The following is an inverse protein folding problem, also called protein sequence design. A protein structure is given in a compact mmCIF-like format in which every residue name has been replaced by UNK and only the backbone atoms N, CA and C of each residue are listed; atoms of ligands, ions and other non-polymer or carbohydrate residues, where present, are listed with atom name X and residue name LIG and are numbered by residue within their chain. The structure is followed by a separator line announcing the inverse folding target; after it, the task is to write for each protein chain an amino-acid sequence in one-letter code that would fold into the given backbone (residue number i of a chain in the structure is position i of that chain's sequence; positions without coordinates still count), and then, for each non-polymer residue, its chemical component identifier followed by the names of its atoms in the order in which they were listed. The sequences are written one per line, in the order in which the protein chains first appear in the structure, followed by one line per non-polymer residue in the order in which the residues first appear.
data_IF_536855178874
#
_entry.id   IF_536855178874
#
_cell.length_a   1.000
_cell.length_b   1.000
_cell.length_c   1.000
_cell.angle_alpha   90.00
_cell.angle_beta   90.00
_cell.angle_gamma   90.00
#
_symmetry.space_group_name_H-M   'P 1'
#
loop_
_entity.id
_entity.type
_entity.pdbx_description
1 polymer ?
#
# COMPACT_ATOMS: atom_id res chain seq x y z
N UNK A 1 23.68 21.93 -16.84
CA UNK A 1 22.39 20.80 -16.57
C UNK A 1 21.92 20.89 -15.33
N UNK A 2 20.71 20.95 -15.17
CA UNK A 2 20.41 20.74 -13.08
C UNK A 2 19.66 19.18 -13.56
N UNK A 3 19.44 18.93 -12.55
CA UNK A 3 18.44 17.46 -12.95
C UNK A 3 18.23 17.58 -11.35
N UNK A 4 16.31 17.09 -11.59
CA UNK A 4 15.74 16.78 -10.82
C UNK A 4 15.77 15.35 -10.07
N UNK A 5 15.77 15.23 -8.89
CA UNK A 5 16.17 14.23 -8.50
C UNK A 5 14.88 13.29 -7.57
N UNK A 6 14.32 12.15 -7.85
CA UNK A 6 13.40 11.39 -7.26
C UNK A 6 14.26 10.06 -6.66
N UNK A 7 13.82 10.21 -5.94
CA UNK A 7 14.24 8.69 -5.04
C UNK A 7 12.74 7.93 -4.24
N UNK A 8 13.48 6.72 -4.74
CA UNK A 8 11.71 5.64 -4.81
C UNK A 8 12.60 4.53 -3.25
N UNK A 9 12.06 4.00 -2.45
CA UNK A 9 12.31 3.06 -1.81
C UNK A 9 11.59 1.62 -2.51
N UNK A 10 12.94 0.57 -2.84
CA UNK A 10 12.68 -0.10 -3.09
C UNK A 10 12.47 -1.59 -1.92
N UNK A 11 11.35 -2.20 -1.95
CA UNK A 11 11.35 -3.30 -0.67
C UNK A 11 11.19 -4.49 -1.37
N UNK A 12 11.76 -5.51 -1.18
CA UNK A 12 11.76 -6.92 -1.66
C UNK A 12 10.67 -8.14 -0.94
N UNK A 13 9.64 -7.35 -0.34
CA UNK A 13 8.67 -7.92 0.02
C UNK A 13 7.41 -7.17 -0.17
N UNK A 14 5.69 -7.89 -0.23
CA UNK A 14 5.34 -7.09 -0.87
C UNK A 14 4.35 -6.69 0.07
N UNK A 15 4.05 -4.77 -0.22
CA UNK A 15 3.26 -3.66 0.74
C UNK A 15 2.11 -3.40 0.28
N UNK A 16 1.05 -3.07 0.86
CA UNK A 16 -0.17 -2.24 0.13
C UNK A 16 0.26 -0.36 0.72
N UNK A 17 -0.67 0.16 0.15
CA UNK A 17 -0.82 1.49 0.76
C UNK A 17 -2.00 1.69 1.45
N UNK A 18 -2.15 1.80 2.85
CA UNK A 18 -3.55 2.40 3.62
C UNK A 18 -3.62 3.84 3.77
N UNK A 19 -4.66 4.40 3.16
CA UNK A 19 -4.88 5.73 3.70
C UNK A 19 -5.56 5.85 4.67
N UNK A 20 -5.38 7.28 5.47
CA UNK A 20 -5.98 7.35 6.84
C UNK A 20 -7.45 7.47 6.94
N UNK A 21 -7.69 8.66 6.40
CA UNK A 21 -8.90 8.49 5.81
C UNK A 21 -10.16 7.56 5.33
N UNK A 22 -9.70 6.37 4.97
CA UNK A 22 -10.14 5.03 4.47
C UNK A 22 -10.02 4.18 5.91
N UNK A 23 -9.28 4.49 6.54
CA UNK A 23 -9.50 3.98 8.16
C UNK A 23 -10.57 4.43 8.86
N UNK A 24 -10.32 5.97 9.01
CA UNK A 24 -11.07 6.42 9.77
C UNK A 24 -12.85 6.62 9.25
N UNK A 25 -12.90 6.19 8.12
CA UNK A 25 -14.14 6.47 7.77
C UNK A 25 -14.63 5.06 8.65
N UNK A 26 -13.88 3.91 7.96
CA UNK A 26 -14.05 2.73 8.33
C UNK A 26 -14.24 2.44 9.95
N UNK A 27 -13.54 3.33 10.68
CA UNK A 27 -14.00 3.10 12.34
C UNK A 27 -14.98 3.95 12.83
N UNK A 28 -15.28 4.91 11.96
CA UNK A 28 -16.82 5.82 12.16
C UNK A 28 -18.50 5.12 11.86
N UNK A 29 -17.95 3.64 10.83
CA UNK A 29 -18.82 3.12 10.37
C UNK A 29 -19.34 1.81 11.35
N UNK A 30 -19.88 1.93 11.89
CA UNK A 30 -21.10 1.21 13.32
C UNK A 30 -21.50 -0.12 12.63
N UNK A 31 -22.00 -0.14 11.14
CA UNK A 31 -22.63 -1.19 10.54
C UNK A 31 -21.37 -2.07 10.45
N UNK A 32 -20.52 -1.92 10.40
CA UNK A 32 -19.33 -3.07 10.19
C UNK A 32 -18.95 -3.62 11.67
N UNK A 33 -19.15 -4.57 11.88
CA UNK A 33 -18.71 -5.01 13.28
C UNK A 33 -17.65 -5.22 13.16
N UNK A 34 -17.10 -5.16 14.75
CA UNK A 34 -16.06 -5.56 15.28
C UNK A 34 -15.79 -7.31 16.07
N UNK A 35 -16.87 -7.75 15.98
CA UNK A 35 -16.86 -8.97 16.74
C UNK A 35 -15.95 -9.93 16.04
N UNK A 36 -15.34 -10.77 17.18
CA UNK A 36 -14.63 -11.43 16.44
C UNK A 36 -12.90 -11.30 16.94
N UNK A 37 -11.98 -11.69 16.08
CA UNK A 37 -10.82 -11.60 16.64
C UNK A 37 -10.57 -9.92 15.30
N UNK A 38 -10.58 -8.37 15.58
CA UNK A 38 -10.23 -7.78 15.28
C UNK A 38 -8.42 -7.09 15.45
N UNK A 39 -7.92 -8.31 14.96
CA UNK A 39 -6.41 -7.75 15.21
C UNK A 39 -5.88 -7.28 14.33
N UNK A 40 -5.87 -7.42 13.29
CA UNK A 40 -6.02 -6.65 12.05
C UNK A 40 -5.84 -5.27 12.29
N UNK A 41 -7.37 -4.86 12.26
CA UNK A 41 -8.19 -3.57 12.60
C UNK A 41 -7.26 -2.58 13.66
N UNK A 42 -7.45 -3.46 14.70
CA UNK A 42 -6.78 -2.55 15.92
C UNK A 42 -5.16 -2.52 15.55
N UNK A 43 -4.70 -3.31 14.96
CA UNK A 43 -2.58 -3.10 14.56
C UNK A 43 -3.15 -2.32 13.30
N UNK A 44 -3.66 -2.16 12.37
CA UNK A 44 -3.82 -0.68 11.76
C UNK A 44 -4.24 0.80 12.12
N UNK A 45 -5.02 0.77 12.40
CA UNK A 45 -5.53 1.48 13.86
C UNK A 45 -4.33 2.50 14.30
N UNK A 46 -3.37 1.59 15.00
CA UNK A 46 -2.16 2.35 15.64
C UNK A 46 -1.36 2.76 14.30
N UNK A 47 -1.18 2.27 13.46
CA UNK A 47 -0.22 2.07 12.47
C UNK A 47 -0.64 3.48 11.51
N UNK A 48 -2.06 3.90 11.56
CA UNK A 48 -2.41 5.21 11.27
C UNK A 48 -2.19 6.61 12.30
N UNK A 49 -2.26 6.23 13.34
CA UNK A 49 -2.03 7.48 14.39
C UNK A 49 -0.34 7.12 14.42
N UNK A 50 0.73 6.30 14.32
CA UNK A 50 2.23 6.45 14.21
C UNK A 50 2.80 7.67 13.38
N UNK A 51 3.30 8.43 13.95
CA UNK A 51 4.19 9.58 13.10
C UNK A 51 5.54 9.11 12.13
N UNK A 52 5.36 9.25 10.96
CA UNK A 52 6.44 9.60 9.88
C UNK A 52 7.94 10.50 10.80
N UNK A 53 7.61 11.59 11.17
CA UNK A 53 8.90 12.53 12.20
C UNK A 53 8.86 12.85 13.37
N UNK A 54 9.30 13.15 13.74
CA UNK A 54 9.66 13.34 15.35
C UNK A 54 8.99 14.86 15.16
N UNK A 55 7.70 14.91 16.32
CA UNK A 55 7.03 15.77 16.72
C UNK A 55 6.73 16.07 18.48
N UNK A 56 5.70 17.18 18.74
CA UNK A 56 5.40 17.32 20.12
C UNK A 56 4.34 16.90 19.77
N UNK A 57 3.42 16.17 21.17
CA UNK A 57 2.08 16.41 21.51
C UNK A 57 1.82 16.53 22.67
N UNK A 58 0.67 17.37 22.56
CA UNK A 58 0.25 17.90 24.25
C UNK A 58 -0.49 17.44 24.75
N UNK A 59 -0.47 16.54 25.79
CA UNK A 59 -1.83 15.87 26.52
C UNK A 59 -1.83 16.61 28.10
N UNK A 60 -2.76 16.14 28.76
CA UNK A 60 -3.12 17.53 30.39
C UNK A 60 -1.92 18.46 30.50
N UNK A 61 -1.90 19.33 29.60
CA UNK A 61 -0.79 20.39 30.25
C UNK A 61 0.65 19.68 29.56
N UNK A 62 1.00 18.62 28.89
CA UNK A 62 2.58 18.27 29.43
C UNK A 62 3.12 17.78 27.88
N UNK A 63 3.80 17.92 27.08
CA UNK A 63 4.59 18.03 26.17
C UNK A 63 5.65 16.96 26.14
N UNK A 64 4.75 15.61 25.10
CA UNK A 64 5.47 14.72 25.08
C UNK A 64 6.05 14.32 23.70
N UNK A 65 7.80 14.11 23.55
CA UNK A 65 8.25 13.97 22.03
C UNK A 65 7.76 12.78 21.37
N UNK A 66 7.74 12.71 20.13
CA UNK A 66 6.74 11.51 19.69
C UNK A 66 7.64 11.21 18.32
N UNK A 67 8.54 9.98 18.67
CA UNK A 67 9.63 9.94 17.24
C UNK A 67 8.67 8.90 15.92
N UNK A 68 9.66 8.70 14.67
CA UNK A 68 8.75 7.79 14.29
C UNK A 68 8.51 6.86 14.43
N UNK A 69 6.89 6.31 14.07
CA UNK A 69 6.34 4.94 14.81
C UNK A 69 6.01 4.86 15.77
N UNK A 70 6.43 6.08 16.34
CA UNK A 70 5.06 6.33 17.76
C UNK A 70 3.89 7.43 17.95
N UNK A 71 3.25 7.00 18.93
CA UNK A 71 2.40 7.99 19.35
C UNK A 71 1.87 7.52 20.92
N UNK A 72 1.51 8.81 21.63
CA UNK A 72 1.05 8.62 22.70
C UNK A 72 -0.40 9.22 22.86
N UNK A 73 -1.08 8.40 23.37
CA UNK A 73 -2.76 8.82 23.76
C UNK A 73 -3.28 8.40 25.01
N UNK A 74 -4.40 8.79 25.26
CA UNK A 74 -5.03 8.03 26.33
C UNK A 74 -5.68 6.82 25.99
N UNK A 75 -5.92 6.19 27.48
CA UNK A 75 -6.65 5.26 27.27
C UNK A 75 -8.21 5.15 26.70
N UNK A 76 -8.96 6.39 26.91
CA UNK A 76 -9.98 6.51 26.76
C UNK A 76 -9.63 6.82 24.87
N UNK A 77 -8.99 7.86 24.35
CA UNK A 77 -8.63 7.67 23.74
C UNK A 77 -8.72 5.80 22.44
N UNK A 78 -7.40 5.62 23.20
CA UNK A 78 -7.66 3.89 22.53
C UNK A 78 -8.72 3.13 22.45
N UNK A 79 -9.46 3.46 23.21
CA UNK A 79 -10.82 2.73 24.17
C UNK A 79 -11.97 3.03 22.64
N UNK A 80 -11.87 4.34 22.47
CA UNK A 80 -12.78 5.10 21.37
C UNK A 80 -12.15 4.12 19.56
N UNK A 81 -10.70 4.43 19.35
CA UNK A 81 -10.51 3.77 18.53
C UNK A 81 -10.59 2.38 17.83
N UNK A 82 -10.18 1.99 19.38
CA UNK A 82 -10.79 -0.36 18.80
C UNK A 82 -12.42 -0.08 19.26
N UNK A 83 -13.11 0.85 19.21
CA UNK A 83 -14.48 0.33 19.44
C UNK A 83 -14.95 -0.33 20.78
N UNK A 84 -13.97 -0.65 21.81
CA UNK A 84 -14.22 -1.11 22.99
C UNK A 84 -15.06 -0.56 23.85
N UNK A 85 -15.86 -1.21 24.24
CA UNK A 85 -16.31 -0.70 25.78
C UNK A 85 -16.10 -0.40 26.64
N UNK A 86 -15.17 -0.84 26.98
CA UNK A 86 -14.04 -0.56 28.20
C UNK A 86 -12.70 -0.49 28.63
N UNK A 87 -12.14 0.52 28.86
CA UNK A 87 -10.38 0.66 28.67
C UNK A 87 -9.86 -0.27 28.64
N UNK A 88 -10.20 -0.96 29.55
CA UNK A 88 -9.40 -2.30 30.44
C UNK A 88 -9.07 -3.12 28.86
N UNK A 89 -9.93 -3.36 28.44
CA UNK A 89 -10.50 -4.03 27.33
C UNK A 89 -9.21 -3.88 25.84
N UNK A 90 -9.35 -2.39 25.49
CA UNK A 90 -8.01 -1.73 24.83
C UNK A 90 -7.00 -1.99 25.01
N UNK A 91 -6.85 -2.02 26.42
CA UNK A 91 -5.34 -2.40 27.02
C UNK A 91 -4.91 -3.87 27.13
N UNK A 92 -5.47 -4.96 26.74
CA UNK A 92 -5.37 -6.29 26.57
C UNK A 92 -5.24 -6.65 24.95
N UNK A 93 -5.93 -5.67 24.16
CA UNK A 93 -5.47 -5.65 23.32
C UNK A 93 -4.13 -4.95 22.82
N UNK A 94 -3.66 -4.19 23.54
CA UNK A 94 -2.30 -4.03 23.46
C UNK A 94 -1.18 -4.94 23.97
N UNK A 95 -1.89 -5.47 24.83
CA UNK A 95 -0.69 -6.54 25.90
C UNK A 95 -0.64 -7.76 24.47
N UNK A 96 -1.89 -8.06 24.05
CA UNK A 96 -1.67 -9.26 23.29
C UNK A 96 -0.48 -8.69 21.39
N UNK A 97 -0.89 -7.75 21.21
CA UNK A 97 -0.08 -7.43 20.27
C UNK A 97 1.32 -6.81 20.88
N UNK A 98 1.90 -6.86 21.57
CA UNK A 98 3.19 -6.75 22.44
C UNK A 98 3.75 -8.11 22.80
N UNK A 99 2.92 -9.15 22.90
CA UNK A 99 3.23 -10.88 23.20
C UNK A 99 3.54 -10.93 21.81
N UNK A 100 2.76 -10.47 20.51
CA UNK A 100 3.02 -10.83 19.41
C UNK A 100 4.00 -10.00 18.72
N UNK A 101 5.27 -9.04 19.13
CA UNK A 101 5.84 -8.39 18.60
C UNK A 101 5.79 -7.33 17.82
N UNK A 102 4.54 -7.08 17.68
CA UNK A 102 3.81 -6.25 16.58
C UNK A 102 4.19 -4.60 17.01
N UNK A 103 4.17 -4.19 18.27
CA UNK A 103 4.50 -2.98 18.99
C UNK A 103 5.13 -3.18 20.37
N UNK A 104 5.47 -2.18 20.80
CA UNK A 104 5.94 -1.58 22.32
C UNK A 104 5.33 -0.73 23.04
N UNK A 105 4.63 -0.82 24.14
CA UNK A 105 4.00 0.41 24.90
C UNK A 105 4.57 0.63 25.79
N UNK A 106 4.07 1.59 27.02
CA UNK A 106 4.27 1.78 28.05
C UNK A 106 3.76 2.81 28.47
N UNK A 107 3.38 2.72 29.82
CA UNK A 107 2.18 3.31 30.45
C UNK A 107 2.79 4.35 31.01
N UNK A 108 2.32 6.28 31.19
CA UNK A 108 2.62 7.25 31.80
C UNK A 108 2.27 7.91 32.69
N UNK A 109 2.57 8.60 33.54
CA UNK A 109 1.95 9.42 34.76
C UNK A 109 0.97 8.31 35.29
N UNK A 110 -0.29 8.68 35.56
CA UNK A 110 -0.85 7.74 36.51
C UNK A 110 -1.46 6.91 35.86
N UNK A 111 -0.62 6.12 34.47
CA UNK A 111 -1.43 4.89 34.08
C UNK A 111 -2.48 4.94 32.38
N UNK A 112 -2.91 6.13 32.94
CA UNK A 112 -4.05 6.60 31.40
C UNK A 112 -3.60 7.36 29.97
N UNK A 113 -2.17 6.99 30.50
CA UNK A 113 -1.98 7.64 29.15
C UNK A 113 -0.64 6.42 28.56
N UNK A 114 -0.63 6.04 27.39
CA UNK A 114 -0.28 5.31 26.79
C UNK A 114 0.80 5.56 25.58
N UNK A 115 1.97 5.55 25.70
CA UNK A 115 3.31 5.62 24.42
C UNK A 115 3.54 4.55 24.12
N UNK A 116 3.37 4.36 22.56
CA UNK A 116 3.19 3.10 22.14
C UNK A 116 3.91 3.58 20.68
N UNK A 117 4.95 2.13 20.26
CA UNK A 117 6.40 2.33 18.91
C UNK A 117 5.49 1.25 18.37
N UNK A 118 5.69 1.05 16.87
CA UNK A 118 5.64 0.27 15.93
C UNK A 118 6.84 -0.48 16.02
N UNK A 119 6.36 -1.88 16.14
CA UNK A 119 7.59 -2.32 15.52
C UNK A 119 7.65 -2.71 14.03
N UNK A 120 9.24 -2.50 13.54
CA UNK A 120 10.12 -2.53 12.01
C UNK A 120 8.86 -1.07 11.29
N UNK A 121 8.33 -0.01 12.23
CA UNK A 121 7.74 1.14 11.16
C UNK A 121 8.70 1.67 10.38
N UNK A 122 10.11 2.07 10.64
CA UNK A 122 10.99 2.36 9.19
C UNK A 122 11.21 1.72 8.11
N UNK A 123 11.31 -0.14 8.66
CA UNK A 123 11.23 -0.39 7.47
C UNK A 123 10.29 -0.84 6.33
N UNK A 124 9.14 -0.32 6.91
CA UNK A 124 8.03 -0.04 5.88
C UNK A 124 7.73 1.75 5.59
N UNK A 125 7.57 1.89 6.45
CA UNK A 125 7.21 3.82 5.94
C UNK A 125 8.26 3.81 6.16
N UNK A 126 9.18 4.80 5.26
CA UNK A 126 10.40 6.12 5.31
C UNK A 126 9.65 7.03 4.18
N UNK A 127 9.91 8.31 4.88
CA UNK A 127 9.47 9.54 4.94
C UNK A 127 10.13 9.76 3.05
N UNK A 128 11.09 8.94 2.51
CA UNK A 128 11.92 9.41 1.10
C UNK A 128 11.18 8.92 0.11
N UNK A 129 9.78 8.50 0.61
CA UNK A 129 8.78 8.15 -1.16
C UNK A 129 7.98 9.40 -0.74
N UNK A 130 7.98 10.54 -0.10
CA UNK A 130 6.98 11.41 -0.24
C UNK A 130 8.12 12.91 -0.26
N UNK A 131 7.98 13.41 -1.14
CA UNK A 131 8.42 14.55 -1.82
C UNK A 131 7.35 15.77 -1.75
N UNK A 132 5.61 15.26 -1.93
CA UNK A 132 5.09 16.68 -2.22
C UNK A 132 4.32 16.45 -1.04
N UNK A 133 3.74 17.71 -0.53
CA UNK A 133 3.62 17.98 0.66
C UNK A 133 1.61 17.91 0.23
N UNK A 134 1.20 17.18 0.74
CA UNK A 134 -0.34 16.56 0.81
C UNK A 134 -1.12 17.56 1.49
N UNK A 135 -1.66 18.89 0.92
CA UNK A 135 -2.38 20.46 1.34
C UNK A 135 -4.02 19.50 2.00
N UNK A 136 -4.35 18.78 1.37
CA UNK A 136 -5.66 18.31 1.59
C UNK A 136 -5.93 16.59 2.40
N UNK A 137 -5.21 15.52 2.26
CA UNK A 137 -5.06 14.74 2.52
C UNK A 137 -4.50 14.25 4.24
N UNK A 138 -5.34 13.53 4.82
CA UNK A 138 -4.35 13.04 6.05
C UNK A 138 -3.28 12.17 5.68
N UNK A 139 -2.88 12.00 4.75
CA UNK A 139 -2.01 11.09 4.20
C UNK A 139 -2.29 9.36 4.04
N UNK A 140 -1.19 8.84 3.94
CA UNK A 140 -1.16 7.29 4.15
C UNK A 140 -0.04 6.72 4.89
N UNK A 141 -0.18 5.07 4.93
CA UNK A 141 0.93 4.57 5.46
C UNK A 141 1.22 3.20 4.54
N UNK A 142 2.31 2.70 4.70
CA UNK A 142 2.85 1.14 3.99
C UNK A 142 2.54 0.71 5.31
N UNK A 143 1.76 -0.96 4.94
CA UNK A 143 1.34 -2.36 5.69
C UNK A 143 1.88 -3.56 4.65
N UNK A 144 2.64 -4.26 5.33
CA UNK A 144 3.07 -5.27 5.04
C UNK A 144 2.36 -6.28 4.68
N UNK A 145 2.18 -7.37 3.80
CA UNK A 145 0.75 -7.99 3.61
C UNK A 145 1.12 -8.97 3.87
N UNK A 146 2.13 -9.66 4.85
CA UNK A 146 2.46 -11.13 5.59
C UNK A 146 2.25 -10.81 7.10
N UNK A 147 1.81 -9.67 7.25
CA UNK A 147 1.32 -8.92 8.89
C UNK A 147 -0.45 -9.09 8.59
N UNK A 148 -0.79 -9.27 7.32
CA UNK A 148 -1.88 -9.62 7.70
C UNK A 148 -2.63 -11.05 7.33
N UNK A 149 -1.81 -11.72 6.87
CA UNK A 149 -1.79 -13.39 7.01
C UNK A 149 -1.74 -13.37 8.57
N UNK A 150 -0.62 -13.35 8.99
CA UNK A 150 -0.82 -13.16 10.48
C UNK A 150 -1.89 -12.94 11.36
N UNK A 151 -1.63 -12.10 11.31
CA UNK A 151 -3.35 -10.98 11.95
C UNK A 151 -4.10 -12.04 12.28
N UNK A 152 -4.82 -12.21 10.53
CA UNK A 152 -5.97 -13.45 10.36
C UNK A 152 -6.02 -14.68 10.91
N UNK A 153 -5.29 -15.00 11.05
CA UNK A 153 -4.81 -16.54 11.41
C UNK A 153 -5.11 -16.65 13.06
N UNK A 154 -4.72 -15.78 13.62
CA UNK A 154 -5.20 -15.71 14.85
C UNK A 154 -6.33 -15.65 15.66
N UNK A 155 -7.25 -16.00 14.83
CA UNK A 155 -8.74 -16.03 14.99
C UNK A 155 -9.90 -16.51 14.00
N UNK A 156 -11.18 -16.29 14.74
CA UNK A 156 -12.02 -15.71 14.08
C UNK A 156 -12.20 -14.27 13.64
N UNK A 157 -11.82 -13.96 12.14
CA UNK A 157 -12.06 -12.56 11.89
C UNK A 157 -13.57 -11.86 11.89
N UNK A 158 -13.43 -11.12 12.65
CA UNK A 158 -14.89 -9.91 12.25
C UNK A 158 -14.81 -9.24 10.94
N UNK A 159 -16.20 -8.77 11.17
CA UNK A 159 -16.42 -8.02 9.63
C UNK A 159 -15.38 -6.71 9.20
N UNK A 160 -14.69 -6.31 10.35
CA UNK A 160 -13.73 -5.37 10.16
C UNK A 160 -12.36 -5.65 9.46
N UNK A 161 -12.22 -7.03 10.08
CA UNK A 161 -10.88 -7.52 9.62
C UNK A 161 -11.31 -8.34 8.12
N UNK A 162 -12.36 -8.70 8.02
CA UNK A 162 -12.69 -9.26 6.48
C UNK A 162 -12.51 -7.93 5.52
N UNK A 163 -13.46 -7.16 5.72
CA UNK A 163 -13.57 -5.37 4.50
C UNK A 163 -11.53 -5.10 4.65
N UNK A 164 -10.88 -5.04 5.69
CA UNK A 164 -9.40 -4.99 5.33
C UNK A 164 -8.62 -5.75 4.59
N UNK A 165 -8.97 -7.05 4.90
CA UNK A 165 -8.34 -8.05 4.35
C UNK A 165 -8.41 -8.41 2.70
N UNK A 166 -10.14 -7.69 1.96
CA UNK A 166 -10.41 -7.40 0.96
C UNK A 166 -9.64 -6.87 0.34
N UNK A 167 -9.74 -5.18 1.38
CA UNK A 167 -9.26 -4.14 0.44
C UNK A 167 -7.68 -3.82 0.56
N UNK A 168 -6.70 -4.82 1.29
CA UNK A 168 -5.44 -4.94 1.14
C UNK A 168 -5.06 -5.93 -0.42
N UNK A 169 -5.56 -6.69 -0.80
CA UNK A 169 -5.67 -7.60 -1.53
C UNK A 169 -6.21 -7.33 -2.89
N UNK A 170 -6.76 -6.25 -3.10
CA UNK A 170 -7.38 -5.99 -4.01
C UNK A 170 -6.12 -5.14 -5.22
N UNK A 171 -6.18 -5.32 -6.42
CA UNK A 171 -5.40 -5.25 -7.57
C UNK A 171 -6.22 -4.58 -8.54
N UNK A 172 -5.63 -3.35 -9.33
CA UNK A 172 -6.12 -3.04 -10.49
C UNK A 172 -5.30 -2.69 -11.51
N UNK A 173 -5.80 -2.61 -12.93
CA UNK A 173 -4.73 -2.74 -14.10
C UNK A 173 -3.12 -3.07 -13.91
N UNK A 174 -3.55 -4.73 -13.67
CA UNK A 174 -2.36 -5.39 -13.58
C UNK A 174 -2.78 -6.61 -14.50
N UNK A 175 -1.73 -6.60 -15.71
CA UNK A 175 -1.66 -7.74 -17.19
C UNK A 175 -1.74 -8.79 -16.51
N UNK A 176 -0.85 -9.09 -15.12
CA UNK A 176 -1.04 -10.32 -14.27
C UNK A 176 -2.15 -11.16 -13.97
N UNK A 177 -3.53 -10.70 -13.42
CA UNK A 177 -3.95 -10.65 -13.17
C UNK A 177 -5.57 -10.75 -13.88
N UNK A 178 -6.29 -11.41 -14.06
CA UNK A 178 -7.27 -11.67 -14.51
C UNK A 178 -8.53 -11.01 -14.37
N UNK A 179 -8.90 -10.10 -14.91
CA UNK A 179 -10.18 -9.36 -14.67
C UNK A 179 -10.36 -8.05 -13.69
N UNK A 180 -8.90 -7.58 -13.89
CA UNK A 180 -8.69 -6.40 -13.05
C UNK A 180 -8.25 -5.41 -13.85
N UNK A 181 -8.75 -5.41 -15.34
CA UNK A 181 -9.07 -4.58 -16.06
C UNK A 181 -10.07 -3.64 -16.44
N UNK A 182 -11.65 -5.12 -16.01
CA UNK A 182 -12.01 -4.48 -15.46
C UNK A 182 -12.48 -3.73 -14.69
N UNK A 183 -12.11 -3.59 -13.45
CA UNK A 183 -12.26 -3.29 -12.36
C UNK A 183 -10.74 -3.50 -10.64
N UNK A 184 -11.28 -2.98 -9.75
CA UNK A 184 -10.30 -3.00 -8.65
C UNK A 184 -10.81 -4.90 -7.72
N UNK A 185 -10.32 -5.78 -8.49
CA UNK A 185 -10.36 -6.77 -8.37
C UNK A 185 -9.97 -7.98 -7.39
N UNK A 186 -10.15 -8.79 -5.82
CA UNK A 186 -9.88 -9.10 -4.72
C UNK A 186 -8.60 -10.38 -5.44
N UNK A 187 -7.62 -10.02 -5.14
CA UNK A 187 -6.71 -11.42 -5.31
C UNK A 187 -5.58 -11.50 -4.11
N UNK A 188 -5.78 -13.24 -3.64
CA UNK A 188 -4.99 -13.80 -2.71
C UNK A 188 -4.07 -14.32 -3.45
N UNK A 189 -3.85 -13.74 -4.24
CA UNK A 189 -1.28 -14.33 -4.37
C UNK A 189 -1.79 -15.57 -5.11
N UNK A 190 -2.16 -16.60 -5.61
CA UNK A 190 -2.45 -18.00 -6.34
C UNK A 190 -0.83 -18.41 -6.86
N UNK A 191 -0.10 -17.37 -7.58
CA UNK A 191 0.74 -17.16 -8.50
C UNK A 191 -0.10 -17.85 -10.02
N UNK A 192 -1.17 -18.32 -9.94
CA UNK A 192 -1.90 -18.41 -11.66
C UNK A 192 -2.87 -17.17 -11.91
N UNK A 193 -2.30 -15.78 -11.39
CA UNK A 193 -3.34 -14.98 -11.89
C UNK A 193 -4.74 -14.76 -11.77
N UNK A 194 -5.63 -15.81 -11.08
CA UNK A 194 -7.11 -16.04 -11.18
C UNK A 194 -7.33 -15.82 -9.95
N UNK A 195 -8.56 -14.79 -9.99
CA UNK A 195 -8.93 -14.11 -8.33
C UNK A 195 -10.69 -15.00 -8.44
N UNK A 196 -10.52 -15.85 -9.07
CA UNK A 196 -11.89 -16.65 -8.63
C UNK A 196 -11.77 -17.48 -7.30
N UNK A 197 -12.65 -17.29 -6.28
CA UNK A 197 -12.42 -17.43 -5.45
C UNK A 197 -13.44 -18.69 -4.71
N UNK A 198 -13.55 -19.68 -3.95
CA UNK A 198 -14.68 -20.29 -3.05
C UNK A 198 -15.19 -19.60 -2.04
N UNK A 199 -15.93 -19.90 -1.35
CA UNK A 199 -16.64 -19.74 0.42
C UNK A 199 -16.18 -20.53 1.43
N UNK A 200 -15.59 -21.78 0.77
CA UNK A 200 -14.67 -22.99 1.69
C UNK A 200 -13.39 -22.44 1.65
N UNK A 201 -12.47 -21.47 0.73
CA UNK A 201 -11.71 -20.97 1.19
C UNK A 201 -11.12 -20.12 1.68
N UNK A 202 -12.29 -18.97 1.71
CA UNK A 202 -12.71 -17.69 2.26
C UNK A 202 -12.71 -17.91 3.72
N UNK A 203 -14.00 -18.82 3.95
CA UNK A 203 -14.25 -19.93 5.37
C UNK A 203 -13.09 -20.17 6.32
N UNK A 204 -11.98 -20.85 5.55
CA UNK A 204 -11.00 -21.24 6.05
C UNK A 204 -9.75 -19.98 6.30
N UNK A 205 -9.66 -19.24 5.26
CA UNK A 205 -8.81 -18.12 5.60
C UNK A 205 -8.92 -16.98 6.71
N UNK A 206 -10.51 -17.04 6.85
CA UNK A 206 -11.29 -16.01 8.30
C UNK A 206 -11.70 -16.66 9.28
N UNK A 207 -11.52 -18.22 9.28
CA UNK A 207 -11.90 -19.21 10.54
C UNK A 207 -13.01 -19.36 10.90
N UNK A 208 -14.32 -18.85 9.39
CA UNK A 208 -15.68 -18.78 9.91
C UNK A 208 -16.51 -19.59 9.02
N UNK A 209 -17.46 -19.81 9.00
CA UNK A 209 -18.20 -21.02 8.56
C UNK A 209 -18.67 -20.45 7.14
N UNK A 210 -18.97 -21.18 6.11
CA UNK A 210 -18.93 -21.35 4.85
C UNK A 210 -20.45 -20.51 4.53
N UNK A 211 -21.35 -20.68 5.26
CA UNK A 211 -22.55 -19.52 5.71
C UNK A 211 -22.80 -18.35 6.18
N UNK A 212 -21.52 -18.59 7.14
CA UNK A 212 -20.98 -17.15 7.44
C UNK A 212 -20.49 -15.94 6.45
N UNK A 213 -19.30 -16.13 5.66
CA UNK A 213 -18.75 -15.75 4.52
C UNK A 213 -20.06 -15.33 3.82
N UNK A 214 -20.92 -16.44 3.46
CA UNK A 214 -22.02 -15.67 2.25
C UNK A 214 -22.83 -14.55 2.69
N UNK A 215 -23.42 -14.63 4.39
CA UNK A 215 -23.89 -13.60 5.11
C UNK A 215 -23.19 -12.65 4.97
N UNK A 216 -21.81 -12.28 5.19
CA UNK A 216 -20.96 -11.10 5.29
C UNK A 216 -20.69 -10.52 4.25
N UNK A 217 -20.44 -11.54 3.09
CA UNK A 217 -20.06 -10.96 1.72
C UNK A 217 -21.96 -10.20 1.09
N UNK A 218 -22.62 -11.02 1.45
CA UNK A 218 -23.88 -10.37 1.07
C UNK A 218 -24.42 -8.64 1.52
N UNK A 219 -24.16 -8.71 3.05
CA UNK A 219 -24.27 -7.56 3.99
C UNK A 219 -23.30 -6.40 3.31
N UNK A 220 -22.00 -6.68 2.94
CA UNK A 220 -21.36 -5.71 2.55
C UNK A 220 -21.24 -5.73 1.10
N UNK A 221 -22.06 -6.80 -0.14
CA UNK A 221 -22.44 -6.11 -1.43
C UNK A 221 -23.96 -4.92 -1.02
N UNK A 222 -24.66 -5.18 -0.26
CA UNK A 222 -25.57 -3.95 -0.26
C UNK A 222 -25.74 -2.85 0.59
N UNK A 223 -24.21 -3.01 1.43
CA UNK A 223 -23.61 -1.65 1.37
C UNK A 223 -22.89 -1.45 0.81
N UNK A 224 -22.56 -1.25 -0.78
CA UNK A 224 -22.17 -0.99 -1.63
C UNK A 224 -19.82 -0.96 -0.95
N UNK A 225 -19.77 -1.87 -0.33
CA UNK A 225 -18.46 -2.34 -0.32
C UNK A 225 -17.54 -2.67 -1.23
N UNK A 226 -18.49 -3.77 -1.62
CA UNK A 226 -18.03 -4.72 -2.77
C UNK A 226 -19.17 -5.09 -3.85
N UNK A 227 -18.75 -5.84 -5.17
CA UNK A 227 -19.53 -6.37 -5.87
C UNK A 227 -18.70 -7.94 -5.92
N UNK A 228 -19.79 -8.47 -5.92
CA UNK A 228 -19.66 -10.26 -5.80
C UNK A 228 -20.31 -10.74 -7.25
N UNK A 229 -19.55 -11.27 -8.30
CA UNK A 229 -19.93 -11.82 -9.34
C UNK A 229 -19.76 -13.30 -8.83
N UNK A 230 -20.76 -13.87 -8.85
CA UNK A 230 -20.61 -15.33 -8.75
C UNK A 230 -21.54 -16.41 -9.94
N UNK A 231 -20.40 -17.49 -9.68
CA UNK A 231 -20.93 -18.74 -10.68
C UNK A 231 -21.39 -20.11 -10.04
N UNK A 232 -21.70 -20.07 -11.06
CA UNK A 232 -22.89 -21.57 -10.72
C UNK A 232 -21.83 -23.25 -10.55
N UNK A 233 -22.02 -23.70 -9.74
CA UNK A 233 -20.57 -24.90 -9.64
C UNK A 233 -20.02 -25.15 -8.89
N UNK A 234 -18.66 -25.22 -9.05
CA UNK A 234 -16.88 -25.18 -8.82
C UNK A 234 -16.46 -24.11 -8.86
N UNK A 235 -17.15 -23.26 -10.08
CA UNK A 235 -15.77 -21.74 -10.60
C UNK A 235 -15.77 -21.00 -9.39
N UNK A 236 -16.86 -20.92 -8.33
CA UNK A 236 -16.32 -19.65 -6.95
C UNK A 236 -17.09 -18.48 -7.80
N UNK A 237 -16.12 -17.40 -7.18
CA UNK A 237 -16.84 -15.84 -7.52
C UNK A 237 -15.59 -15.22 -7.28
N UNK A 238 -15.74 -13.97 -7.92
CA UNK A 238 -14.88 -13.26 -8.29
C UNK A 238 -15.38 -11.91 -7.21
N UNK A 239 -14.67 -11.20 -6.24
CA UNK A 239 -14.75 -9.94 -5.82
C UNK A 239 -14.21 -8.93 -6.32
N UNK A 240 -15.30 -7.66 -6.96
CA UNK A 240 -14.53 -6.32 -6.78
C UNK A 240 -14.90 -5.48 -5.80
N UNK A 241 -14.00 -4.30 -5.18
CA UNK A 241 -14.16 -3.64 -4.26
C UNK A 241 -15.15 -2.25 -4.95
N UNK A 242 -16.36 -1.79 -4.64
CA UNK A 242 -16.61 -0.58 -4.67
C UNK A 242 -16.08 0.34 -3.87
N UNK A 243 -15.61 2.25 -4.40
CA UNK A 243 -15.00 3.19 -3.95
C UNK A 243 -14.19 3.11 -3.82
N UNK A 244 -12.97 2.00 -3.90
CA UNK A 244 -11.77 1.98 -4.33
C UNK A 244 -10.71 2.58 -5.07
N UNK A 245 -11.34 2.88 -6.44
CA UNK A 245 -10.94 4.04 -7.50
C UNK A 245 -10.61 5.25 -6.46
N UNK A 246 -11.65 5.91 -6.04
CA UNK A 246 -12.12 6.98 -5.87
C UNK A 246 -11.40 7.28 -4.32
N UNK A 247 -10.99 6.20 -3.66
CA UNK A 247 -10.64 6.56 -2.30
C UNK A 247 -9.24 6.53 -2.87
N UNK A 248 -8.04 5.30 -3.86
CA UNK A 248 -7.05 5.50 -4.05
C UNK A 248 -6.77 6.52 -4.62
N UNK A 249 -6.81 6.51 -5.92
CA UNK A 249 -6.29 7.20 -7.00
C UNK A 249 -7.47 8.48 -7.39
N UNK A 250 -8.64 9.15 -6.59
CA UNK A 250 -9.68 10.19 -6.57
C UNK A 250 -10.29 10.20 -8.29
N UNK A 251 -10.59 9.05 -8.79
CA UNK A 251 -10.97 8.76 -9.89
C UNK A 251 -12.13 8.06 -9.69
N UNK A 252 -13.04 8.15 -10.49
CA UNK A 252 -14.52 7.50 -10.40
C UNK A 252 -14.68 5.84 -10.71
N UNK A 253 -15.16 5.09 -9.45
CA UNK A 253 -15.09 3.43 -9.50
C UNK A 253 -15.97 3.01 -11.10
N UNK A 254 -15.34 1.95 -11.55
CA UNK A 254 -15.60 1.55 -12.92
C UNK A 254 -17.38 0.61 -12.01
N UNK A 255 -18.48 0.64 -13.29
CA UNK A 255 -18.99 -0.07 -13.21
C UNK A 255 -18.82 -1.62 -13.83
N UNK A 256 -19.04 -2.62 -12.80
CA UNK A 256 -19.11 -4.31 -13.19
C UNK A 256 -20.29 -4.99 -13.89
N UNK A 257 -19.71 -5.51 -15.69
CA UNK A 257 -20.25 -6.14 -15.76
C UNK A 257 -20.18 -7.60 -15.30
N UNK A 258 -21.21 -8.29 -15.10
CA UNK A 258 -21.34 -10.13 -14.47
C UNK A 258 -21.03 -10.64 -15.85
N UNK A 259 -21.28 -10.62 -17.45
CA UNK A 259 -21.49 -10.60 -18.60
C UNK A 259 -19.90 -10.26 -19.24
N UNK A 260 -19.31 -8.99 -19.08
CA UNK A 260 -18.10 -8.75 -19.35
C UNK A 260 -17.03 -10.09 -18.50
N UNK A 261 -17.09 -10.35 -16.99
CA UNK A 261 -16.43 -11.04 -15.83
C UNK A 261 -16.42 -12.04 -16.44
N UNK A 262 -17.82 -12.49 -17.14
CA UNK A 262 -17.98 -14.47 -17.54
C UNK A 262 -17.27 -14.46 -18.69
N UNK A 263 -17.09 -13.42 -19.79
CA UNK A 263 -16.29 -13.77 -20.85
C UNK A 263 -14.79 -13.98 -20.52
N UNK A 264 -14.30 -12.90 -19.75
CA UNK A 264 -12.78 -12.88 -19.57
C UNK A 264 -12.30 -14.45 -18.96
N UNK A 265 -13.39 -14.71 -17.56
CA UNK A 265 -13.09 -16.48 -17.14
C UNK A 265 -13.10 -17.31 -17.90
N UNK A 266 -14.20 -17.25 -19.12
CA UNK A 266 -14.56 -18.27 -19.81
C UNK A 266 -14.99 -19.20 -19.29
N UNK A 267 -16.03 -18.69 -18.10
CA UNK A 267 -17.59 -19.31 -17.84
C UNK A 267 -18.71 -19.09 -18.47
N UNK A 268 -19.17 -20.28 -18.47
CA UNK A 268 -20.46 -20.61 -19.32
C UNK A 268 -21.45 -19.38 -18.44
N UNK A 269 -22.12 -18.51 -18.97
CA UNK A 269 -23.58 -17.64 -18.45
C UNK A 269 -25.08 -18.64 -18.44
N UNK A 270 -25.77 -18.90 -18.15
CA UNK A 270 -26.74 -19.78 -18.50
C UNK A 270 -27.80 -18.20 -18.44
N UNK A 271 -27.71 -18.17 -19.71
CA UNK A 271 -29.28 -16.52 -20.08
C UNK A 271 -30.02 -17.48 -19.87
N UNK A 272 -31.33 -17.23 -19.25
CA UNK A 272 -32.43 -17.89 -19.91
C UNK A 272 -33.11 -17.31 -21.37
N UNK A 273 -33.02 -18.29 -21.70
CA UNK A 273 -33.46 -18.20 -23.46
C UNK A 273 -33.59 -17.10 -24.60
N UNK A 274 -32.44 -17.52 -25.31
CA UNK A 274 -32.08 -17.10 -26.40
C UNK A 274 -31.68 -18.04 -27.61
N UNK A 275 -32.45 -17.96 -28.45
CA UNK A 275 -32.15 -19.27 -29.56
C UNK A 275 -31.05 -19.24 -30.25
N UNK A 276 -30.49 -20.55 -30.35
CA UNK A 276 -29.44 -20.65 -30.52
C UNK A 276 -29.13 -20.81 -32.04
N UNK A 277 -28.53 -19.76 -32.78
CA UNK A 277 -27.87 -19.78 -34.04
C UNK A 277 -26.70 -20.56 -34.07
N UNK A 278 -26.48 -21.46 -34.56
CA UNK A 278 -25.10 -22.32 -35.26
C UNK A 278 -24.70 -21.18 -36.31
N UNK A 279 -23.40 -20.88 -36.19
CA UNK A 279 -22.17 -21.34 -37.22
C UNK A 279 -21.42 -19.82 -36.62
N UNK A 280 -20.54 -20.05 -36.97
CA UNK A 280 -18.83 -19.62 -37.23
C UNK A 280 -17.62 -20.29 -36.75
N UNK A 281 -17.13 -20.79 -37.68
CA UNK A 281 -15.62 -21.41 -37.31
C UNK A 281 -14.71 -20.15 -37.50
N UNK A 282 -14.04 -19.85 -36.75
CA UNK A 282 -13.03 -18.62 -37.23
C UNK A 282 -11.15 -19.61 -36.70
N UNK A 283 -11.10 -19.20 -38.29
CA UNK A 283 -9.34 -19.69 -38.87
C UNK A 283 -8.43 -18.68 -37.50
N UNK A 284 -7.29 -19.98 -37.51
CA UNK A 284 -6.21 -19.51 -36.86
C UNK A 284 -5.34 -19.21 -37.98
N UNK A 285 -5.00 -17.69 -37.34
CA UNK A 285 -3.95 -16.74 -38.22
C UNK A 285 -2.86 -16.72 -36.88
N UNK A 286 -1.72 -16.91 -37.60
CA UNK A 286 -0.71 -17.25 -36.61
C UNK A 286 0.35 -15.79 -36.74
N UNK A 287 0.58 -14.65 -35.78
CA UNK A 287 1.43 -13.79 -36.24
C UNK A 287 2.85 -14.28 -35.54
N UNK A 288 3.66 -14.32 -36.67
CA UNK A 288 5.34 -14.12 -36.51
C UNK A 288 5.66 -12.68 -36.44
N UNK A 289 6.42 -13.13 -35.02
CA UNK A 289 7.09 -11.73 -34.79
C UNK A 289 8.68 -11.67 -35.28
N UNK A 290 9.55 -10.95 -36.07
CA UNK A 290 10.32 -10.63 -36.51
C UNK A 290 11.37 -9.72 -35.73
N UNK A 291 12.18 -10.67 -35.12
CA UNK A 291 14.19 -9.50 -34.21
C UNK A 291 14.40 -9.09 -35.59
N UNK A 292 14.47 -7.58 -35.19
CA UNK A 292 15.51 -6.56 -36.01
C UNK A 292 16.32 -5.95 -34.53
N UNK A 293 17.56 -6.39 -34.33
CA UNK A 293 18.67 -5.75 -33.83
C UNK A 293 19.60 -4.53 -34.64
N UNK A 294 19.21 -3.44 -33.79
CA UNK A 294 20.19 -2.56 -34.41
C UNK A 294 20.78 -1.83 -33.45
N UNK A 295 21.85 -1.82 -33.59
CA UNK A 295 22.89 -0.80 -32.31
C UNK A 295 23.02 0.50 -32.52
N UNK A 296 22.37 1.01 -31.21
CA UNK A 296 22.25 2.66 -31.76
C UNK A 296 23.78 3.05 -29.99
N UNK A 297 24.60 3.76 -30.85
CA UNK A 297 25.58 4.32 -29.69
C UNK A 297 25.17 4.89 -28.71
N UNK A 298 25.08 4.90 -27.53
CA UNK A 298 24.89 6.01 -26.44
C UNK A 298 25.68 6.99 -26.55
N UNK A 299 25.55 8.41 -26.59
CA UNK A 299 26.32 9.76 -25.86
C UNK A 299 25.57 10.10 -24.67
N UNK A 300 25.39 9.07 -23.60
CA UNK A 300 24.80 9.70 -22.38
C UNK A 300 25.36 10.63 -21.71
N UNK A 301 25.21 11.48 -21.17
CA UNK A 301 25.55 12.80 -20.72
C UNK A 301 26.19 11.66 -19.36
N UNK A 302 27.20 11.89 -18.62
CA UNK A 302 28.17 11.05 -17.46
C UNK A 302 27.93 11.51 -15.94
N UNK A 303 27.05 11.63 -15.65
CA UNK A 303 27.00 12.24 -13.83
C UNK A 303 28.23 11.95 -13.36
N UNK A 304 29.00 13.42 -12.65
CA UNK A 304 30.17 12.84 -12.20
C UNK A 304 29.85 12.21 -10.83
N UNK A 305 30.85 11.54 -10.36
CA UNK A 305 31.12 10.66 -9.23
C UNK A 305 30.56 11.63 -7.97
N UNK A 306 31.07 13.50 -8.45
CA UNK A 306 30.88 14.23 -7.07
C UNK A 306 29.66 14.59 -6.80
N UNK A 307 28.87 14.47 -7.76
CA UNK A 307 27.11 14.46 -7.67
C UNK A 307 26.50 13.60 -6.92
N UNK A 308 26.89 12.24 -7.55
CA UNK A 308 26.22 10.68 -7.03
C UNK A 308 26.81 11.05 -5.53
N UNK A 309 27.73 11.28 -4.72
CA UNK A 309 28.62 10.99 -3.69
C UNK A 309 27.58 12.42 -2.91
N UNK A 310 26.90 13.15 -3.20
CA UNK A 310 26.48 14.38 -2.87
C UNK A 310 24.95 14.17 -2.20
N UNK A 311 24.30 12.91 -3.84
CA UNK A 311 22.95 12.06 -3.21
C UNK A 311 23.16 11.32 -1.88
N UNK A 312 24.20 10.50 -2.47
CA UNK A 312 24.11 9.50 -1.38
C UNK A 312 24.51 9.83 0.00
N UNK A 313 25.47 11.26 0.57
CA UNK A 313 24.89 11.90 1.74
C UNK A 313 23.79 12.65 2.26
N UNK A 314 22.77 13.15 1.22
CA UNK A 314 21.70 13.69 1.62
C UNK A 314 20.51 12.73 1.79
N UNK A 315 20.53 11.76 0.84
CA UNK A 315 19.93 10.17 1.20
C UNK A 315 20.14 9.40 2.85
N UNK A 316 21.52 9.57 3.41
CA UNK A 316 22.02 8.99 4.29
C UNK A 316 21.94 10.08 5.50
N UNK A 317 21.42 11.62 5.32
CA UNK A 317 20.97 12.58 6.34
C UNK A 317 19.40 12.22 6.48
N UNK A 318 18.67 12.26 5.93
CA UNK A 318 17.31 11.85 5.58
C UNK A 318 16.94 10.68 6.33
N UNK A 319 17.87 9.45 6.32
CA UNK A 319 17.73 8.44 6.87
C UNK A 319 17.92 8.49 8.15
N UNK A 320 19.48 8.88 8.80
CA UNK A 320 19.46 9.33 10.13
C UNK A 320 18.37 9.92 11.02
N UNK A 321 18.05 11.22 10.10
CA UNK A 321 16.71 11.78 10.63
C UNK A 321 15.84 11.21 10.84
N UNK A 322 15.47 10.63 10.32
CA UNK A 322 14.30 9.09 10.24
C UNK A 322 14.43 8.00 11.31
N UNK A 323 15.58 8.37 12.47
CA UNK A 323 15.77 6.92 13.23
C UNK A 323 16.62 6.19 13.06
N UNK A 324 17.12 6.00 11.55
CA UNK A 324 17.71 4.96 10.53
C UNK A 324 19.49 4.90 11.51
N UNK A 325 20.04 4.56 12.31
CA UNK A 325 21.03 4.83 13.36
C UNK A 325 22.37 3.89 12.75
N UNK A 326 21.58 3.45 11.19
CA UNK A 326 22.86 2.89 10.45
C UNK A 326 23.24 4.13 9.17
N UNK A 327 22.80 5.10 9.37
CA UNK A 327 22.97 6.06 8.66
C UNK A 327 24.43 7.26 9.09
N UNK A 328 24.77 6.86 10.34
CA UNK A 328 25.74 7.95 11.16
C UNK A 328 26.95 6.84 11.31
N UNK A 329 26.46 5.72 11.20
CA UNK A 329 28.17 4.90 11.34
C UNK A 329 29.02 4.65 10.80
N UNK A 330 30.14 4.86 10.89
CA UNK A 330 31.34 4.76 10.15
C UNK A 330 31.63 3.41 8.81
N UNK A 331 31.30 2.41 9.68
CA UNK A 331 30.52 1.02 9.01
C UNK A 331 30.03 0.83 8.03
N UNK A 332 28.68 1.90 8.06
CA UNK A 332 28.10 1.36 6.98
C UNK A 332 28.49 1.42 5.49
N UNK A 333 27.68 0.69 4.97
CA UNK A 333 28.57 0.12 3.32
C UNK A 333 27.35 1.05 2.50
N UNK A 334 27.88 1.71 1.20
CA UNK A 334 27.16 2.17 0.20
C UNK A 334 27.18 1.64 -1.27
N UNK A 335 26.89 0.79 -1.73
CA UNK A 335 26.54 0.43 -3.19
C UNK A 335 25.70 1.08 -3.96
N UNK A 336 26.62 1.70 -5.46
CA UNK A 336 26.01 2.28 -6.48
C UNK A 336 26.03 1.53 -7.49
N UNK A 337 24.73 0.89 -7.86
CA UNK A 337 24.79 0.49 -9.02
C UNK A 337 24.14 1.40 -10.54
N UNK A 338 24.86 1.75 -11.83
CA UNK A 338 23.68 2.39 -12.79
C UNK A 338 23.04 1.19 -13.22
N UNK A 339 21.95 2.01 -13.74
CA UNK A 339 20.89 0.96 -14.34
C UNK A 339 20.70 1.13 -15.51
N UNK A 340 21.36 0.42 -16.74
CA UNK A 340 21.02 0.90 -18.01
C UNK A 340 20.01 0.73 -18.33
N UNK A 341 19.07 1.54 -19.50
CA UNK A 341 18.50 2.06 -20.03
C UNK A 341 16.59 2.81 -19.59
N UNK A 342 17.14 3.99 -20.16
CA UNK A 342 16.07 4.93 -19.59
C UNK A 342 15.99 5.21 -21.48
N UNK A 343 14.68 4.73 -21.59
CA UNK A 343 14.21 5.78 -23.05
C UNK A 343 13.96 7.02 -22.59
N UNK A 344 14.27 7.86 -22.61
CA UNK A 344 13.93 9.67 -22.55
C UNK A 344 15.19 10.10 -21.81
N UNK A 345 16.56 9.92 -21.88
CA UNK A 345 17.41 10.81 -20.90
C UNK A 345 17.44 10.88 -19.49
N UNK A 346 16.48 10.29 -19.07
CA UNK A 346 16.65 10.18 -17.35
C UNK A 346 17.95 9.11 -17.20
N UNK A 347 18.61 9.57 -15.97
CA UNK A 347 19.24 8.27 -14.96
C UNK A 347 18.97 7.83 -14.58
N UNK A 348 19.43 6.51 -14.31
CA UNK A 348 18.65 5.93 -12.76
C UNK A 348 19.92 5.07 -12.56
N UNK A 349 19.75 5.28 -11.03
CA UNK A 349 20.68 4.61 -10.24
C UNK A 349 19.95 3.38 -9.48
N UNK A 350 20.32 2.39 -8.76
CA UNK A 350 20.48 1.80 -7.80
C UNK A 350 21.06 2.06 -6.48
N UNK A 351 20.98 1.83 -5.30
CA UNK A 351 21.42 2.29 -4.19
C UNK A 351 21.05 1.72 -3.25
N UNK A 352 22.31 0.77 -2.86
CA UNK A 352 21.95 -0.27 -1.62
C UNK A 352 22.58 0.59 -0.27
N UNK A 353 22.49 0.33 0.83
CA UNK A 353 22.97 0.91 2.02
C UNK A 353 22.49 -0.27 2.89
N UNK A 354 24.01 -0.64 3.15
CA UNK A 354 23.99 -2.28 4.25
C UNK A 354 24.33 -1.68 5.49
N UNK A 355 23.50 -1.99 6.46
CA UNK A 355 23.92 -1.76 7.79
C UNK A 355 24.71 -2.31 8.66
N UNK A 356 25.59 -1.75 9.63
CA UNK A 356 27.01 -2.28 10.40
C UNK A 356 25.94 -3.50 10.96
N UNK A 357 24.81 -3.97 11.93
CA UNK A 357 24.28 -4.82 11.87
C UNK A 357 24.27 -6.24 11.37
N UNK A 358 24.35 -6.04 9.84
CA UNK A 358 24.35 -7.28 9.00
C UNK A 358 22.48 -7.74 8.68
N UNK A 359 22.12 -7.18 9.50
CA UNK A 359 20.29 -6.99 9.42
C UNK A 359 19.33 -6.89 8.69
N UNK A 360 20.15 -5.59 8.63
CA UNK A 360 19.44 -4.73 8.44
C UNK A 360 20.20 -3.88 6.69
N UNK A 361 19.21 -4.15 5.51
CA UNK A 361 19.54 -3.32 4.31
C UNK A 361 18.56 -2.72 3.97
N UNK A 362 19.28 -1.14 3.36
CA UNK A 362 17.88 -0.54 2.44
C UNK A 362 18.30 -0.38 0.83
N UNK A 363 17.18 -0.56 0.18
CA UNK A 363 17.73 -0.47 -1.39
C UNK A 363 16.34 1.00 -2.00
N UNK A 364 17.54 1.31 -2.84
CA UNK A 364 17.02 3.08 -3.36
C UNK A 364 17.16 3.22 -4.82
N UNK A 365 15.86 3.29 -5.60
CA UNK A 365 16.23 3.69 -7.23
C UNK A 365 16.23 5.19 -6.97
N UNK A 366 17.16 5.49 -7.95
CA UNK A 366 17.13 7.27 -7.82
C UNK A 366 16.97 7.51 -9.38
N UNK A 367 16.14 8.11 -9.66
CA UNK A 367 15.93 9.04 -11.13
C UNK A 367 16.43 10.08 -11.32
N UNK A 368 16.94 10.59 -11.86
CA UNK A 368 17.39 11.43 -12.06
C UNK A 368 16.98 12.66 -13.77
N UNK A 369 15.85 13.00 -14.02
CA UNK A 369 15.29 13.86 -14.82
C UNK A 369 16.20 15.19 -14.91
N UNK A 370 16.54 15.40 -15.56
CA UNK A 370 17.11 16.92 -16.91
C UNK A 370 16.01 17.87 -16.40
N UNK A 371 16.16 18.88 -15.80
CA UNK A 371 15.40 20.08 -15.77
C UNK A 371 16.05 21.36 -17.13
N UNK A 372 14.85 21.02 -17.89
CA UNK A 372 14.89 21.88 -18.78
C UNK A 372 14.50 23.66 -18.54
N UNK A 373 15.90 24.31 -18.16
CA UNK A 373 15.82 25.50 -17.92
C UNK A 373 15.09 26.11 -18.89
N UNK A 374 13.69 27.47 -18.61
CA UNK A 374 13.07 27.69 -19.71
C UNK A 374 13.89 28.99 -19.97
N UNK A 375 14.38 29.53 -21.27
CA UNK A 375 15.72 30.43 -21.76
C UNK A 375 15.04 31.69 -21.60
N UNK A 376 14.96 32.31 -20.20
CA UNK A 376 14.72 33.63 -20.23
C UNK A 376 16.12 34.38 -20.67
N UNK A 377 15.82 34.51 -22.08
CA UNK A 377 16.57 35.55 -22.83
C UNK A 377 15.66 36.06 -23.59
N UNK A 378 14.73 36.79 -23.35
CA UNK A 378 14.50 38.00 -24.65
C UNK A 378 13.58 39.07 -23.45
N UNK A 379 14.59 39.96 -23.01
CA UNK A 379 14.17 41.10 -22.29
C UNK A 379 14.17 42.17 -23.94
N UNK A 380 13.44 42.47 -24.24
CA UNK A 380 13.10 43.52 -25.26
C UNK A 380 13.65 44.59 -24.92
N UNK A 381 15.09 45.30 -25.38
CA UNK A 381 15.41 46.89 -25.09
C UNK A 381 14.51 47.74 -25.74
N UNK A 382 13.84 48.15 -24.93
CA UNK A 382 12.78 49.71 -25.61
C UNK A 382 12.99 50.64 -25.45
N UNK A 383 13.82 51.58 -26.38
CA UNK A 383 13.51 52.74 -27.21
C UNK A 383 14.06 53.48 -25.90
N UNK A 384 14.80 54.08 -25.51
CA UNK A 384 15.38 55.39 -25.57
C UNK A 384 15.08 56.58 -26.55
N UNK A 385 13.87 58.01 -25.71
CA UNK A 385 13.70 58.55 -26.94
C UNK A 385 12.50 59.43 -26.77
N UNK A 386 12.83 60.28 -26.23
CA UNK A 386 12.29 61.82 -26.14
C UNK A 386 11.73 61.90 -24.56
#
# INVERSE_FOLDING_TARGET
MNYQLEIKQIVDYPRCRIYRDFLRNLMEDRDIRTNGSSYLFYYMVLCSYANFRTSCRKLEGISYLVEPGEWVCTTTELSKWFRTRFQHQAVSILDFLQEQHYLSYTRLGRGNLIKFQITGWHKNNTTLDYNYPCLKDVGFFFFPISAVHELISMGKCSEMDIVLDLWIHAIYNDEQVQGSDIGPVVYFRNCTGNPLISYTELGLRWGISKATVSRTLNKLQNKEYLSLVSFTGRHGSVIYLCNYLSTMFSISDVMIDKEEVSMIFQVPVNLPDAPISEDSTIKDEQITINDDSDSVSSNAPCVSKSHIRQVVRKVAKILAAQGGSCCECPRTQYKLYSLSDCKGGNLKYSLKIDCPDGRTSYQFELTLTPTDEPNTTNIPESEKGR
#
